data_IF_496313725030
#
_entry.id   IF_496313725030
#
_cell.length_a   1.000
_cell.length_b   1.000
_cell.length_c   1.000
_cell.angle_alpha   90.00
_cell.angle_beta   90.00
_cell.angle_gamma   90.00
#
_symmetry.space_group_name_H-M   'P 1'
#
loop_
_entity.id
_entity.type
_entity.pdbx_description
1 polymer ?
#
# COMPACT_ATOMS: atom_id res chain seq x y z
N UNK A 1 -41.17 -65.16 21.63
CA UNK A 1 -41.42 -64.98 20.43
C UNK A 1 -40.38 -63.42 20.42
N UNK A 2 -39.37 -63.82 19.25
CA UNK A 2 -38.80 -62.04 19.31
C UNK A 2 -39.00 -61.82 18.20
N UNK A 3 -39.32 -60.72 18.28
CA UNK A 3 -39.72 -59.37 17.38
C UNK A 3 -38.24 -59.10 16.80
N UNK A 4 -38.03 -59.31 15.22
CA UNK A 4 -37.02 -58.60 14.24
C UNK A 4 -37.35 -56.81 13.82
N UNK A 5 -36.95 -56.14 14.64
CA UNK A 5 -37.15 -55.06 13.26
C UNK A 5 -36.33 -54.80 12.87
N UNK A 6 -36.70 -54.62 11.14
CA UNK A 6 -35.47 -54.34 10.09
C UNK A 6 -35.10 -53.16 9.86
N UNK A 7 -34.23 -52.66 10.29
CA UNK A 7 -33.82 -51.28 9.75
C UNK A 7 -33.24 -51.34 8.27
N UNK A 8 -33.87 -50.83 7.66
CA UNK A 8 -33.80 -50.44 5.82
C UNK A 8 -32.63 -49.33 5.88
N UNK A 9 -31.77 -50.20 4.79
CA UNK A 9 -30.81 -49.75 4.07
C UNK A 9 -30.78 -48.83 3.05
N UNK A 10 -30.10 -47.68 2.66
CA UNK A 10 -30.00 -46.69 2.10
C UNK A 10 -30.29 -45.05 2.05
N UNK A 11 -29.73 -44.39 3.37
CA UNK A 11 -29.64 -42.99 2.80
C UNK A 11 -28.09 -42.87 2.21
N UNK A 12 -27.40 -43.13 1.28
CA UNK A 12 -26.24 -43.11 0.85
C UNK A 12 -26.35 -41.22 0.74
N UNK A 13 -26.15 -40.20 1.98
CA UNK A 13 -26.09 -38.64 1.57
C UNK A 13 -24.89 -38.91 0.52
N UNK A 14 -24.62 -38.62 -0.72
CA UNK A 14 -23.24 -38.58 -1.32
C UNK A 14 -23.73 -36.88 -1.21
N UNK A 15 -21.90 -36.67 -0.17
CA UNK A 15 -21.75 -35.48 -0.12
C UNK A 15 -20.26 -35.38 -1.62
N UNK A 16 -21.27 -35.37 -2.62
CA UNK A 16 -20.02 -34.71 -3.30
C UNK A 16 -19.23 -34.14 -3.26
N UNK A 17 -18.64 -33.95 -1.93
CA UNK A 17 -17.20 -33.10 -1.95
C UNK A 17 -16.04 -33.02 -3.51
N UNK A 18 -16.73 -32.11 -4.39
CA UNK A 18 -15.51 -32.11 -5.00
C UNK A 18 -14.50 -31.18 -3.96
N UNK A 19 -13.52 -31.76 -3.63
CA UNK A 19 -12.42 -31.50 -2.79
C UNK A 19 -11.94 -29.87 -3.68
N UNK A 20 -12.16 -29.10 -2.92
CA UNK A 20 -11.41 -28.02 -3.75
C UNK A 20 -10.25 -27.66 -3.33
N UNK A 21 -9.86 -28.08 -3.81
CA UNK A 21 -8.18 -28.23 -3.87
C UNK A 21 -7.57 -26.83 -3.78
N UNK A 22 -7.03 -26.91 -2.18
CA UNK A 22 -6.25 -25.53 -1.50
C UNK A 22 -4.91 -25.17 -2.87
N UNK A 23 -4.97 -24.14 -3.47
CA UNK A 23 -4.29 -23.94 -4.16
C UNK A 23 -2.59 -23.02 -3.12
N UNK A 24 -1.60 -23.80 -3.56
CA UNK A 24 -0.13 -22.67 -3.19
C UNK A 24 0.94 -21.91 -4.71
N UNK A 25 0.23 -20.72 -4.06
CA UNK A 25 1.36 -20.04 -5.27
C UNK A 25 2.51 -19.54 -4.83
N UNK A 26 3.93 -19.43 -5.88
CA UNK A 26 5.05 -19.05 -5.25
C UNK A 26 5.39 -17.59 -5.81
N UNK A 27 6.84 -17.01 -5.11
CA UNK A 27 6.52 -15.72 -5.48
C UNK A 27 7.14 -15.77 -7.13
N UNK A 28 7.04 -16.34 -7.91
CA UNK A 28 7.46 -16.44 -9.48
C UNK A 28 6.33 -16.65 -10.29
N UNK A 29 5.30 -17.43 -9.56
CA UNK A 29 4.28 -17.27 -10.04
C UNK A 29 3.32 -16.15 -9.96
N UNK A 30 3.64 -15.54 -8.42
CA UNK A 30 2.90 -14.60 -8.57
C UNK A 30 3.22 -12.87 -8.98
N UNK A 31 3.92 -13.20 -9.25
CA UNK A 31 4.93 -12.05 -10.03
C UNK A 31 4.77 -11.64 -11.50
N UNK A 32 4.52 -12.96 -11.94
CA UNK A 32 3.50 -13.07 -13.16
C UNK A 32 2.44 -12.65 -13.54
N UNK A 33 1.61 -12.91 -12.47
CA UNK A 33 0.14 -12.63 -12.10
C UNK A 33 -0.51 -10.96 -11.90
N UNK A 34 0.63 -10.19 -12.09
CA UNK A 34 0.55 -8.90 -11.40
C UNK A 34 0.59 -8.57 -12.97
N UNK A 35 -0.49 -7.60 -13.57
CA UNK A 35 -0.80 -6.52 -14.18
C UNK A 35 -1.12 -4.68 -13.34
N UNK A 36 -0.41 -4.30 -13.53
CA UNK A 36 -0.15 -2.91 -13.25
C UNK A 36 -1.51 -1.73 -13.28
N UNK A 37 -2.12 -1.91 -14.37
CA UNK A 37 -3.64 -1.81 -14.76
C UNK A 37 -4.81 -2.29 -13.68
N UNK A 38 -4.58 -3.13 -13.90
CA UNK A 38 -5.62 -4.34 -12.82
C UNK A 38 -5.62 -3.70 -11.42
N UNK A 39 -3.77 -4.06 -10.78
CA UNK A 39 -3.53 -3.66 -9.34
C UNK A 39 -4.17 -2.27 -9.00
N UNK A 40 -3.66 -1.34 -10.12
CA UNK A 40 -4.48 0.07 -9.39
C UNK A 40 -5.76 0.28 -9.26
N UNK A 41 -6.23 -0.47 -10.27
CA UNK A 41 -8.17 -0.40 -10.42
C UNK A 41 -8.45 -1.65 -8.91
N UNK A 42 -7.75 -2.33 -8.60
CA UNK A 42 -8.03 -3.30 -7.15
C UNK A 42 -7.96 -2.46 -6.28
N UNK A 43 -7.20 -1.94 -6.33
CA UNK A 43 -6.59 -0.73 -5.05
C UNK A 43 -7.52 0.37 -4.46
N UNK A 44 -8.11 1.21 -5.96
CA UNK A 44 -9.09 1.64 -5.81
C UNK A 44 -10.58 1.07 -5.31
N UNK A 45 -10.90 -0.28 -5.73
CA UNK A 45 -12.09 -0.66 -5.30
C UNK A 45 -11.89 -0.78 -3.88
N UNK A 46 -10.76 -1.50 -3.55
CA UNK A 46 -10.72 -1.56 -2.35
C UNK A 46 -10.34 -0.38 -1.29
N UNK A 47 -10.06 0.93 -1.57
CA UNK A 47 -10.54 2.13 -0.74
C UNK A 47 -11.87 2.53 -0.82
N UNK A 48 -12.22 2.39 -2.36
CA UNK A 48 -13.97 2.70 -2.04
C UNK A 48 -14.77 1.75 -0.61
N UNK A 49 -14.45 0.34 -0.93
CA UNK A 49 -15.37 -0.26 -0.24
C UNK A 49 -14.46 0.00 1.51
N UNK A 50 -13.98 0.62 1.77
CA UNK A 50 -13.14 1.15 3.13
C UNK A 50 -14.11 2.23 3.46
N UNK A 51 -13.95 3.24 2.59
CA UNK A 51 -14.73 4.13 2.96
C UNK A 51 -16.53 4.21 2.80
N UNK A 52 -16.81 3.32 2.50
CA UNK A 52 -18.59 3.03 2.01
C UNK A 52 -18.36 2.35 3.81
N UNK A 53 -17.83 1.65 4.51
CA UNK A 53 -18.07 1.09 5.87
C UNK A 53 -18.35 -0.45 5.44
N UNK A 54 -18.12 -1.13 3.94
CA UNK A 54 -17.76 -1.98 3.64
C UNK A 54 -16.92 -3.35 4.17
N UNK A 55 -15.76 -2.75 4.19
CA UNK A 55 -14.89 -3.28 4.47
C UNK A 55 -14.77 -3.59 6.04
N UNK A 56 -14.35 -4.55 6.84
CA UNK A 56 -14.20 -4.99 8.14
C UNK A 56 -12.63 -5.49 8.90
N UNK A 57 -12.15 -4.39 8.71
CA UNK A 57 -10.84 -4.27 9.38
C UNK A 57 -10.22 -4.16 10.61
N UNK A 58 -10.36 -5.28 11.56
CA UNK A 58 -9.87 -5.00 12.65
C UNK A 58 -8.25 -4.65 13.34
N UNK A 59 -7.92 -4.09 14.23
CA UNK A 59 -6.45 -3.86 14.68
C UNK A 59 -5.56 -4.38 14.21
N UNK A 60 -4.38 -4.13 13.80
CA UNK A 60 -3.03 -4.71 13.51
C UNK A 60 -2.78 -5.86 14.53
N UNK A 61 -2.56 -6.49 14.40
CA UNK A 61 -1.75 -7.78 15.61
C UNK A 61 -0.13 -7.40 15.38
N UNK A 62 0.62 -7.13 15.96
CA UNK A 62 1.72 -6.73 16.22
C UNK A 62 2.63 -7.65 17.09
N UNK A 63 3.74 -8.41 16.68
CA UNK A 63 4.68 -8.98 17.55
C UNK A 63 6.28 -8.35 17.41
N UNK A 64 6.51 -7.92 18.13
CA UNK A 64 8.28 -6.78 18.56
C UNK A 64 8.88 -7.95 19.00
N UNK A 65 10.02 -8.14 18.45
CA UNK A 65 11.57 -9.34 18.58
C UNK A 65 12.49 -8.25 19.14
N UNK A 66 13.16 -8.67 20.42
CA UNK A 66 14.05 -7.61 20.88
C UNK A 66 15.46 -7.79 20.31
N UNK A 67 15.83 -8.81 20.30
CA UNK A 67 17.26 -9.73 19.87
C UNK A 67 16.95 -10.84 19.13
N UNK A 68 17.43 -11.33 17.58
CA UNK A 68 17.52 -9.91 17.16
C UNK A 68 16.25 -9.08 16.72
N UNK A 69 16.61 -8.00 16.65
CA UNK A 69 15.67 -6.94 16.17
C UNK A 69 14.58 -6.89 15.20
N UNK A 70 13.47 -7.30 15.21
CA UNK A 70 12.64 -7.50 14.34
C UNK A 70 11.02 -7.38 14.73
N UNK A 71 10.07 -7.40 13.96
CA UNK A 71 8.94 -7.46 14.14
C UNK A 71 7.99 -8.56 12.75
N UNK A 72 6.72 -8.52 13.60
CA UNK A 72 5.80 -8.98 12.44
C UNK A 72 4.16 -8.47 12.59
N UNK A 73 3.74 -8.51 12.00
CA UNK A 73 2.76 -7.12 11.41
C UNK A 73 1.62 -8.56 10.68
N UNK A 74 0.23 -9.05 11.41
CA UNK A 74 -0.54 -9.63 11.50
C UNK A 74 -1.91 -8.51 11.05
N UNK A 75 -2.32 -8.33 9.45
CA UNK A 75 -3.38 -7.99 8.85
C UNK A 75 -4.42 -8.23 8.70
N UNK A 76 -5.55 -8.34 8.82
CA UNK A 76 -6.93 -9.56 8.48
C UNK A 76 -8.13 -8.62 7.95
N UNK A 77 -8.97 -8.94 7.42
CA UNK A 77 -10.34 -8.60 7.09
C UNK A 77 -10.76 -9.17 6.02
N UNK A 78 -12.29 -8.79 5.80
CA UNK A 78 -12.88 -8.68 4.47
C UNK A 78 -13.35 -8.16 4.30
N UNK A 79 -14.20 -7.95 3.21
CA UNK A 79 -15.09 -6.80 2.01
C UNK A 79 -16.56 -7.70 2.64
N UNK A 80 -17.57 -7.28 2.89
CA UNK A 80 -18.99 -7.49 3.20
C UNK A 80 -19.68 -7.71 1.54
N UNK A 81 -20.33 -9.00 1.81
CA UNK A 81 -20.55 -9.24 0.70
C UNK A 81 -19.44 -9.86 -0.75
N UNK A 82 -18.68 -10.18 -0.32
CA UNK A 82 -16.84 -10.97 -1.16
C UNK A 82 -17.03 -12.17 -0.46
N UNK A 83 -16.60 -13.18 -1.43
CA UNK A 83 -16.20 -14.25 -1.58
C UNK A 83 -14.65 -14.67 -0.68
N UNK A 84 -14.07 -13.69 -0.05
CA UNK A 84 -12.99 -14.37 0.93
C UNK A 84 -12.91 -13.01 1.82
N UNK A 85 -11.88 -13.56 2.88
CA UNK A 85 -11.70 -13.11 3.60
C UNK A 85 -10.04 -13.14 3.46
N UNK A 86 -9.22 -12.21 4.19
CA UNK A 86 -7.98 -12.53 4.00
C UNK A 86 -6.91 -12.54 5.25
N UNK A 87 -5.74 -13.34 5.47
CA UNK A 87 -5.21 -12.86 6.27
C UNK A 87 -3.32 -12.77 6.05
N UNK A 88 -2.98 -11.84 6.41
CA UNK A 88 -1.80 -11.27 6.04
C UNK A 88 -0.72 -11.54 6.87
N UNK A 89 0.68 -12.43 6.99
CA UNK A 89 1.58 -12.08 7.75
C UNK A 89 2.98 -11.77 7.14
N UNK A 90 3.26 -10.32 7.73
CA UNK A 90 4.47 -9.51 7.12
C UNK A 90 5.68 -9.57 8.44
N UNK A 91 7.06 -9.75 8.16
CA UNK A 91 7.69 -9.14 9.11
C UNK A 91 8.67 -9.26 8.78
N UNK A 92 9.53 -8.00 9.41
CA UNK A 92 10.82 -7.73 9.16
C UNK A 92 11.91 -8.08 10.05
N UNK A 93 12.99 -8.25 9.93
CA UNK A 93 14.44 -8.53 10.34
C UNK A 93 15.47 -7.87 10.40
N UNK A 94 15.85 -6.54 10.85
CA UNK A 94 16.69 -5.45 10.46
C UNK A 94 18.17 -6.15 9.92
N UNK A 95 18.29 -6.98 10.95
CA UNK A 95 19.33 -7.74 10.75
C UNK A 95 19.92 -8.92 9.77
N UNK A 96 18.77 -8.92 9.13
CA UNK A 96 18.92 -9.31 7.60
C UNK A 96 19.66 -9.22 6.85
N UNK A 97 19.84 -8.32 6.84
CA UNK A 97 20.64 -7.30 5.78
C UNK A 97 22.59 -7.31 5.70
N UNK A 98 22.82 -7.46 7.34
CA UNK A 98 23.76 -7.68 7.59
C UNK A 98 24.35 -9.43 7.57
N UNK A 99 23.30 -10.37 7.30
CA UNK A 99 23.61 -11.80 6.26
C UNK A 99 23.74 -11.76 5.31
N UNK A 100 23.52 -10.64 4.32
CA UNK A 100 22.65 -11.02 2.54
C UNK A 100 21.58 -11.58 2.91
N UNK A 101 20.27 -11.54 3.64
CA UNK A 101 19.10 -11.69 3.61
C UNK A 101 18.15 -10.64 2.80
N UNK A 102 16.58 -10.96 2.39
CA UNK A 102 16.06 -9.81 2.71
C UNK A 102 15.39 -9.71 3.82
N UNK A 103 15.31 -8.27 4.53
CA UNK A 103 15.25 -7.64 5.40
C UNK A 103 13.49 -8.13 5.88
N UNK A 104 12.28 -7.90 4.45
CA UNK A 104 11.33 -8.35 4.80
C UNK A 104 11.10 -9.27 4.13
N UNK A 105 10.15 -9.59 4.88
CA UNK A 105 9.08 -11.47 4.13
C UNK A 105 7.62 -11.32 4.30
N UNK A 106 7.01 -12.32 3.54
CA UNK A 106 5.63 -12.57 4.44
C UNK A 106 4.70 -13.65 3.39
N UNK A 107 3.55 -13.72 3.98
CA UNK A 107 2.45 -14.34 3.34
C UNK A 107 1.36 -13.68 2.95
N UNK A 108 0.05 -14.57 2.22
CA UNK A 108 -1.18 -13.95 2.18
C UNK A 108 -2.01 -15.00 2.56
N UNK A 109 -3.22 -15.30 3.09
CA UNK A 109 -4.01 -16.42 2.98
C UNK A 109 -5.39 -15.98 2.69
N UNK A 110 -5.96 -16.77 1.90
CA UNK A 110 -7.55 -16.83 1.57
C UNK A 110 -8.01 -17.13 1.62
N UNK A 111 -9.76 -17.21 2.45
CA UNK A 111 -10.33 -18.06 3.09
C UNK A 111 -11.60 -18.00 2.75
N UNK A 112 -12.37 -18.75 2.38
CA UNK A 112 -13.85 -18.23 2.00
C UNK A 112 -15.06 -17.83 2.81
N UNK A 113 -15.54 -16.87 2.77
CA UNK A 113 -16.19 -16.06 3.89
C UNK A 113 -17.54 -16.97 3.62
N UNK A 114 -17.88 -17.80 3.08
CA UNK A 114 -19.16 -18.92 3.15
C UNK A 114 -18.97 -20.33 3.85
N UNK A 115 -17.82 -20.98 3.91
CA UNK A 115 -17.48 -22.16 4.41
C UNK A 115 -16.68 -22.42 5.10
N UNK A 116 -15.53 -21.10 5.63
CA UNK A 116 -14.26 -20.98 6.21
C UNK A 116 -13.36 -21.56 5.51
N UNK A 117 -13.08 -22.59 4.46
CA UNK A 117 -12.47 -23.20 4.04
C UNK A 117 -10.78 -22.43 3.51
N UNK A 118 -9.71 -22.83 3.77
CA UNK A 118 -8.56 -22.50 2.97
C UNK A 118 -8.80 -22.47 1.07
N UNK A 119 -8.77 -21.37 0.51
CA UNK A 119 -8.60 -21.61 -0.51
C UNK A 119 -7.14 -21.50 -1.43
N UNK A 120 -6.49 -20.85 -0.70
CA UNK A 120 -5.43 -20.15 -1.26
C UNK A 120 -4.15 -19.61 -0.31
N UNK A 121 -2.88 -20.20 -0.71
CA UNK A 121 -1.60 -19.68 0.20
C UNK A 121 -0.88 -18.80 -0.50
N UNK A 122 -0.61 -17.50 -0.36
CA UNK A 122 0.39 -16.77 -1.41
C UNK A 122 1.46 -16.66 -0.71
N UNK A 123 2.35 -17.80 -1.00
CA UNK A 123 3.95 -17.16 -0.46
C UNK A 123 4.92 -16.33 -1.08
N UNK A 124 4.42 -15.18 -0.61
CA UNK A 124 5.17 -13.58 -1.43
C UNK A 124 6.33 -13.15 -1.06
N UNK A 125 6.45 -13.78 -0.25
CA UNK A 125 8.33 -13.07 0.51
C UNK A 125 7.78 -11.80 1.12
N UNK A 126 7.25 -11.34 1.02
CA UNK A 126 6.43 -9.58 0.89
C UNK A 126 6.35 -8.92 0.06
N UNK A 127 5.96 -9.62 -1.39
CA UNK A 127 6.16 -8.73 -2.97
C UNK A 127 4.78 -7.77 -3.03
N UNK A 128 3.89 -9.06 -2.40
CA UNK A 128 2.46 -8.19 -2.71
C UNK A 128 2.22 -6.87 -1.94
N UNK A 129 2.75 -7.03 -0.71
CA UNK A 129 3.14 -5.63 0.38
C UNK A 129 3.33 -3.98 -0.60
N UNK A 130 4.48 -4.84 -0.91
CA UNK A 130 5.60 -3.70 -1.56
C UNK A 130 4.53 -3.17 -2.98
N UNK A 131 4.13 -4.07 -3.77
CA UNK A 131 3.29 -3.88 -4.97
C UNK A 131 1.78 -2.92 -4.40
N UNK A 132 1.08 -3.73 -3.57
CA UNK A 132 -0.10 -2.88 -2.96
C UNK A 132 0.18 -1.51 -2.50
N UNK A 133 1.31 -0.85 -1.89
CA UNK A 133 1.74 -0.08 -1.47
C UNK A 133 1.94 0.75 -2.27
N UNK A 134 2.62 0.83 -3.68
CA UNK A 134 3.17 1.35 -4.62
C UNK A 134 1.87 1.89 -5.47
N UNK A 135 0.76 0.46 -5.43
CA UNK A 135 -0.35 0.87 -6.36
C UNK A 135 -1.17 2.26 -5.68
N UNK A 136 -1.25 1.98 -4.35
CA UNK A 136 -2.01 3.41 -3.43
C UNK A 136 -1.38 4.70 -3.95
N UNK A 137 0.36 4.79 -3.50
CA UNK A 137 0.55 5.61 -4.24
C UNK A 137 0.24 6.50 -5.82
N UNK A 138 0.25 5.28 -6.72
CA UNK A 138 -0.30 5.78 -8.20
C UNK A 138 -1.73 6.11 -8.23
N UNK A 139 -2.71 5.35 -7.29
CA UNK A 139 -4.03 6.01 -7.15
C UNK A 139 -4.09 7.12 -6.53
N UNK A 140 -3.44 7.39 -5.19
CA UNK A 140 -3.11 8.76 -4.54
C UNK A 140 -2.60 9.98 -5.96
N UNK A 141 -1.73 9.64 -6.55
CA UNK A 141 -1.42 10.73 -7.62
C UNK A 141 -2.34 11.16 -8.89
N UNK A 142 -2.91 9.57 -9.55
CA UNK A 142 -4.28 10.03 -10.46
C UNK A 142 -4.76 10.85 -9.76
N UNK A 143 -5.66 10.87 -8.44
CA UNK A 143 -6.40 11.71 -8.57
C UNK A 143 -5.81 13.15 -8.04
N UNK A 144 -4.74 13.33 -7.24
CA UNK A 144 -4.32 14.34 -6.62
C UNK A 144 -3.38 15.13 -7.47
N UNK A 145 -2.00 14.49 -7.93
CA UNK A 145 -1.25 15.40 -9.29
C UNK A 145 -1.92 16.26 -9.89
N UNK A 146 -0.98 17.44 -9.93
CA UNK A 146 -1.58 17.89 -11.19
C UNK A 146 -1.38 17.79 -12.61
N UNK A 147 -2.45 18.43 -12.75
CA UNK A 147 -2.25 17.24 -15.11
C UNK A 147 -0.60 17.37 -15.49
N UNK A 148 0.03 18.29 -15.28
CA UNK A 148 1.27 18.70 -15.77
C UNK A 148 2.68 18.09 -14.87
N UNK A 149 2.87 17.35 -15.07
CA UNK A 149 4.20 16.68 -13.93
C UNK A 149 5.01 17.15 -14.69
N UNK A 150 6.08 18.31 -13.99
CA UNK A 150 7.54 19.20 -14.73
C UNK A 150 8.24 17.44 -14.23
N UNK A 151 8.42 17.17 -12.97
CA UNK A 151 9.46 16.37 -12.25
C UNK A 151 8.94 16.12 -11.19
N UNK A 152 9.79 14.47 -11.17
CA UNK A 152 8.98 13.84 -10.19
C UNK A 152 10.04 13.30 -9.32
N UNK A 153 10.06 13.85 -7.70
CA UNK A 153 11.26 13.98 -6.46
C UNK A 153 10.60 12.41 -5.90
N UNK A 154 11.71 11.42 -5.62
CA UNK A 154 11.75 10.30 -4.57
C UNK A 154 12.26 10.23 -4.09
N UNK A 155 11.87 11.01 -2.49
CA UNK A 155 12.74 10.83 -1.00
C UNK A 155 12.62 9.26 -0.38
N UNK A 156 13.91 8.66 -0.72
CA UNK A 156 14.11 7.71 -0.47
C UNK A 156 14.96 6.43 -1.29
N UNK A 157 15.45 5.31 -0.49
CA UNK A 157 16.32 4.63 -1.70
C UNK A 157 16.03 3.24 -1.17
N UNK A 158 14.88 3.02 -0.61
CA UNK A 158 14.67 1.52 -0.58
C UNK A 158 14.00 0.68 -1.87
N UNK A 159 13.01 -0.18 -1.45
CA UNK A 159 12.40 -0.91 -2.00
C UNK A 159 11.06 -0.14 -2.72
N UNK A 160 10.28 0.71 -1.58
CA UNK A 160 9.29 1.65 -2.42
C UNK A 160 10.02 2.45 -3.08
N UNK A 161 10.87 3.18 -3.14
CA UNK A 161 11.49 4.20 -3.70
C UNK A 161 11.37 4.03 -5.68
N UNK A 162 11.57 2.66 -6.02
CA UNK A 162 12.17 2.31 -7.23
C UNK A 162 10.51 2.06 -7.39
N UNK A 163 9.54 0.85 -6.59
CA UNK A 163 8.56 0.48 -6.87
C UNK A 163 7.21 1.85 -6.89
N UNK A 164 7.51 2.98 -6.25
CA UNK A 164 6.53 3.65 -6.63
C UNK A 164 6.96 4.74 -7.48
N UNK A 165 7.88 4.85 -8.15
CA UNK A 165 8.55 5.36 -9.92
C UNK A 165 7.52 4.39 -10.48
N UNK A 166 7.91 3.18 -10.51
CA UNK A 166 7.33 2.09 -11.15
C UNK A 166 6.34 2.29 -11.97
N UNK A 167 5.29 2.48 -10.46
CA UNK A 167 4.03 2.57 -10.68
C UNK A 167 3.51 4.18 -11.10
N UNK A 168 4.11 4.75 -10.74
CA UNK A 168 3.76 6.11 -11.39
C UNK A 168 3.47 6.28 -13.35
N UNK A 169 4.19 5.16 -13.78
CA UNK A 169 4.44 5.54 -15.41
C UNK A 169 3.20 4.97 -15.57
N UNK A 170 1.80 4.52 -14.62
CA UNK A 170 0.89 3.84 -15.40
C UNK A 170 -0.30 4.88 -15.32
N UNK A 171 -0.11 6.02 -14.34
CA UNK A 171 -0.66 7.07 -13.86
C UNK A 171 -0.14 8.48 -14.69
N UNK A 172 0.90 8.59 -15.13
CA UNK A 172 1.43 9.90 -15.94
C UNK A 172 2.46 9.70 -16.59
N UNK A 173 2.84 10.50 -17.81
CA UNK A 173 3.45 10.59 -18.76
C UNK A 173 4.95 11.36 -18.38
N UNK A 174 5.87 11.67 -17.26
CA UNK A 174 6.10 12.12 -16.84
C UNK A 174 7.28 11.07 -16.73
N UNK A 175 8.76 11.42 -17.51
CA UNK A 175 9.39 10.32 -17.57
C UNK A 175 11.16 11.24 -16.79
N UNK A 176 10.90 12.59 -16.60
CA UNK A 176 11.95 13.27 -15.86
C UNK A 176 11.72 12.71 -14.09
N UNK A 177 12.58 12.82 -13.38
CA UNK A 177 12.43 12.65 -11.56
C UNK A 177 14.04 12.76 -11.38
N UNK A 178 14.12 12.62 -9.90
CA UNK A 178 15.12 12.88 -8.68
C UNK A 178 14.94 11.89 -8.27
N UNK A 179 15.76 11.58 -7.26
CA UNK A 179 15.87 10.75 -6.09
C UNK A 179 17.00 11.22 -4.79
N UNK A 180 16.67 11.60 -3.83
CA UNK A 180 17.63 11.68 -2.61
C UNK A 180 17.36 10.92 -1.38
N UNK A 181 18.88 10.29 -1.00
CA UNK A 181 18.87 9.72 0.03
C UNK A 181 20.17 10.00 1.01
N UNK A 182 19.64 9.78 2.18
CA UNK A 182 21.05 9.63 3.24
C UNK A 182 22.50 9.44 2.61
N UNK A 183 22.42 8.32 1.97
CA UNK A 183 23.60 7.41 0.95
C UNK A 183 23.58 7.73 -0.29
N UNK A 184 24.58 8.62 -0.78
CA UNK A 184 24.36 9.01 -2.05
C UNK A 184 24.75 8.05 -3.19
N UNK A 185 25.55 6.51 -2.85
CA UNK A 185 26.06 5.74 -3.59
C UNK A 185 24.67 4.95 -4.07
N UNK A 186 23.13 4.82 -2.95
CA UNK A 186 22.50 4.46 -2.89
C UNK A 186 20.78 5.03 -4.01
N UNK A 187 21.52 6.07 -4.09
CA UNK A 187 20.61 7.54 -5.09
C UNK A 187 20.98 6.84 -6.76
N UNK A 188 22.51 6.95 -6.35
CA UNK A 188 23.30 6.29 -7.67
C UNK A 188 23.16 5.00 -8.23
N UNK A 189 22.44 4.56 -7.22
CA UNK A 189 22.11 2.64 -7.59
C UNK A 189 21.06 2.88 -8.42
N UNK A 190 19.52 3.44 -7.59
CA UNK A 190 18.54 3.60 -8.30
C UNK A 190 18.45 4.29 -9.81
N UNK A 191 19.16 5.58 -9.71
CA UNK A 191 19.27 6.03 -11.34
C UNK A 191 19.54 5.29 -12.43
N UNK A 192 21.12 4.14 -12.11
CA UNK A 192 21.46 3.02 -12.87
C UNK A 192 20.38 2.12 -12.93
N UNK A 193 19.98 1.78 -12.04
CA UNK A 193 18.60 0.72 -12.01
C UNK A 193 17.36 0.93 -12.97
N UNK A 194 17.20 2.32 -13.11
CA UNK A 194 15.99 2.76 -13.70
C UNK A 194 16.43 3.74 -14.99
N UNK A 195 17.57 3.81 -14.95
CA UNK A 195 17.84 4.81 -16.64
C UNK A 195 17.20 4.47 -18.11
N UNK A 196 16.03 2.77 -17.87
CA UNK A 196 15.80 2.39 -19.01
C UNK A 196 14.41 3.02 -19.19
N UNK A 197 14.03 3.54 -17.91
CA UNK A 197 12.62 4.23 -17.71
C UNK A 197 12.48 5.36 -17.31
N UNK A 198 13.26 5.88 -17.24
CA UNK A 198 13.44 7.06 -16.50
C UNK A 198 14.80 8.28 -17.05
N UNK A 199 14.41 9.41 -16.80
CA UNK A 199 15.63 10.43 -17.09
C UNK A 199 15.77 10.90 -15.51
N UNK A 200 16.17 10.57 -15.07
CA UNK A 200 16.70 10.54 -13.39
C UNK A 200 18.15 10.94 -13.25
N UNK A 201 17.87 11.78 -12.18
CA UNK A 201 19.04 12.37 -11.62
C UNK A 201 18.89 12.10 -10.06
N UNK A 202 20.11 11.88 -9.48
CA UNK A 202 20.42 11.22 -8.02
C UNK A 202 20.58 12.88 -7.50
N UNK A 203 19.86 13.32 -6.63
CA UNK A 203 20.15 14.99 -5.92
C UNK A 203 20.76 14.84 -4.52
N UNK A 204 21.56 15.65 -3.70
CA UNK A 204 22.23 15.66 -2.75
C UNK A 204 21.62 16.42 -1.87
N UNK A 205 20.36 17.32 -2.09
CA UNK A 205 19.74 18.43 -1.35
C UNK A 205 18.27 17.81 -1.22
N UNK A 206 17.53 17.95 -0.21
CA UNK A 206 16.44 17.37 -0.51
C UNK A 206 15.65 18.99 -1.04
N UNK A 207 16.02 20.39 -0.42
CA UNK A 207 15.44 21.86 -0.69
C UNK A 207 15.33 21.79 -2.24
N UNK A 208 16.50 21.33 -3.08
CA UNK A 208 16.48 21.43 -4.36
C UNK A 208 15.22 20.68 -4.68
N UNK A 209 15.39 19.46 -4.65
CA UNK A 209 14.31 18.46 -5.08
C UNK A 209 12.58 18.78 -4.83
N UNK A 210 12.39 19.56 -3.64
CA UNK A 210 11.44 20.29 -3.24
C UNK A 210 11.15 20.94 -3.71
N UNK A 211 12.01 21.69 -4.24
CA UNK A 211 11.55 23.53 -5.79
C UNK A 211 11.56 22.88 -6.79
N UNK A 212 12.07 21.70 -6.86
CA UNK A 212 12.25 21.62 -8.65
C UNK A 212 11.34 20.55 -9.07
N UNK A 213 10.26 19.81 -7.73
CA UNK A 213 9.70 18.92 -8.63
C UNK A 213 8.13 19.56 -8.31
N UNK A 214 7.04 19.31 -8.60
CA UNK A 214 5.66 19.30 -8.07
C UNK A 214 4.72 17.99 -8.61
N UNK A 215 5.33 16.70 -8.08
CA UNK A 215 5.23 15.22 -7.68
C UNK A 215 5.76 14.77 -6.64
N UNK A 216 5.71 14.90 -5.55
CA UNK A 216 7.15 14.22 -4.63
C UNK A 216 6.31 13.36 -3.53
N UNK A 217 7.21 11.83 -3.98
CA UNK A 217 6.68 10.58 -2.88
C UNK A 217 8.23 10.14 -1.60
N UNK A 218 7.58 10.59 -0.56
CA UNK A 218 8.54 9.93 0.44
C UNK A 218 8.19 9.02 1.08
N UNK A 219 9.34 8.50 0.86
CA UNK A 219 9.69 6.75 1.40
C UNK A 219 10.68 6.13 2.36
N UNK A 220 11.03 7.30 3.31
CA UNK A 220 11.87 6.88 4.28
C UNK A 220 10.97 6.33 6.23
N UNK A 221 12.11 5.86 6.56
CA UNK A 221 12.00 5.42 7.56
C UNK A 221 12.31 6.47 8.59
N UNK A 222 12.36 7.84 8.41
CA UNK A 222 12.61 9.05 9.17
C UNK A 222 11.71 9.24 10.17
N UNK A 223 11.97 9.59 11.32
CA UNK A 223 11.19 10.59 12.87
C UNK A 223 11.43 11.45 13.01
N UNK A 224 11.85 12.19 12.23
CA UNK A 224 12.28 13.87 12.19
C UNK A 224 11.80 14.28 10.77
N UNK A 225 11.16 15.61 10.07
CA UNK A 225 10.73 16.03 8.93
C UNK A 225 11.76 16.40 8.28
N UNK A 226 11.95 15.87 6.97
CA UNK A 226 13.13 15.47 5.63
C UNK A 226 12.19 16.94 4.93
N UNK A 227 11.08 17.09 4.53
CA UNK A 227 10.29 17.76 3.81
C UNK A 227 9.81 19.37 4.55
N UNK A 228 9.95 20.49 4.42
CA UNK A 228 9.62 21.65 4.96
C UNK A 228 8.67 22.33 3.95
N UNK A 229 7.57 23.13 4.97
CA UNK A 229 6.32 23.85 4.60
C UNK A 229 7.15 24.90 3.57
N UNK A 230 8.39 25.37 3.98
CA UNK A 230 9.06 26.42 3.20
C UNK A 230 9.85 26.40 1.78
N UNK A 231 9.95 24.99 1.08
CA UNK A 231 10.53 24.31 0.53
C UNK A 231 9.32 24.18 -0.57
N UNK A 232 8.06 24.01 -0.14
CA UNK A 232 7.30 23.53 -1.28
C UNK A 232 6.43 24.95 -1.78
N UNK A 233 6.19 24.35 -3.08
CA UNK A 233 5.63 25.58 -3.85
C UNK A 233 3.95 25.09 -4.25
N UNK A 234 3.16 25.87 -4.86
CA UNK A 234 1.99 26.19 -5.58
C UNK A 234 2.53 25.36 -6.23
N UNK A 235 1.32 24.35 -6.41
CA UNK A 235 1.24 23.16 -7.52
C UNK A 235 1.65 21.91 -7.25
N UNK A 236 2.15 21.56 -5.99
CA UNK A 236 2.49 20.64 -5.91
C UNK A 236 1.57 19.32 -4.77
N UNK A 237 1.74 18.04 -5.49
CA UNK A 237 1.24 16.93 -4.44
C UNK A 237 2.36 16.57 -4.09
N UNK A 238 2.06 15.85 -2.94
CA UNK A 238 2.87 14.97 -1.98
C UNK A 238 2.16 13.86 -1.78
N UNK A 239 2.79 12.77 -2.35
CA UNK A 239 2.30 11.66 -1.02
C UNK A 239 3.43 10.63 -0.20
N UNK A 240 2.93 10.98 1.05
CA UNK A 240 3.62 10.41 2.09
C UNK A 240 3.62 9.06 2.30
N UNK A 241 4.38 8.07 2.68
CA UNK A 241 4.11 6.73 2.57
C UNK A 241 5.06 6.13 3.68
N UNK A 242 6.21 6.63 3.79
CA UNK A 242 6.63 6.05 4.86
C UNK A 242 6.55 6.31 6.45
N UNK A 243 5.79 7.02 6.99
CA UNK A 243 5.03 7.04 8.14
C UNK A 243 4.23 6.34 8.51
N UNK A 244 4.70 5.02 8.29
CA UNK A 244 3.42 3.81 8.47
C UNK A 244 3.40 3.33 9.47
N UNK A 245 4.23 3.84 10.99
CA UNK A 245 4.16 3.22 12.31
C UNK A 245 4.21 4.22 13.19
N UNK A 246 3.75 4.40 14.47
CA UNK A 246 3.58 5.45 15.53
C UNK A 246 5.55 6.04 15.31
N UNK A 247 5.91 7.07 15.40
CA UNK A 247 6.89 7.77 15.77
C UNK A 247 7.94 8.18 14.72
N UNK A 248 7.26 7.84 13.28
CA UNK A 248 7.60 8.18 12.10
C UNK A 248 7.59 9.25 11.59
N UNK A 249 7.94 9.75 11.09
CA UNK A 249 7.67 11.25 10.41
C UNK A 249 8.64 11.81 9.04
N UNK A 250 8.10 12.56 7.73
CA UNK A 250 8.25 12.44 6.91
C UNK A 250 8.58 14.31 6.38
N UNK A 251 7.17 14.41 6.81
CA UNK A 251 7.02 16.06 6.40
C UNK A 251 6.58 16.92 7.83
N UNK A 252 7.10 18.21 7.33
CA UNK A 252 7.03 19.14 8.34
C UNK A 252 5.34 19.35 8.10
N UNK A 253 4.82 19.21 9.88
CA UNK A 253 3.11 19.13 9.93
C UNK A 253 2.80 20.76 9.57
N UNK A 254 3.17 21.88 9.41
CA UNK A 254 3.06 22.87 8.63
C UNK A 254 2.45 22.59 7.20
N UNK A 255 3.18 21.90 6.67
CA UNK A 255 2.48 21.41 5.08
C UNK A 255 1.28 21.38 5.22
N UNK A 256 0.81 20.66 6.10
CA UNK A 256 -0.85 20.07 6.14
C UNK A 256 -1.87 21.12 6.31
N UNK A 257 -1.29 22.03 6.98
CA UNK A 257 -1.79 23.32 7.10
C UNK A 257 -1.94 24.51 5.85
N UNK A 258 -0.59 24.44 5.07
CA UNK A 258 -0.43 24.84 3.99
C UNK A 258 -1.24 24.12 2.52
N UNK A 259 -1.38 22.93 2.91
CA UNK A 259 -2.39 21.58 1.70
C UNK A 259 -3.82 22.30 1.52
N UNK A 260 -4.34 22.84 0.34
CA UNK A 260 -5.74 22.86 -0.09
C UNK A 260 -6.67 21.55 0.21
N UNK A 261 -5.40 20.20 -0.04
CA UNK A 261 -6.45 18.92 -0.03
C UNK A 261 -4.92 18.27 0.85
N UNK A 262 -5.92 17.56 1.91
CA UNK A 262 -5.21 16.61 2.66
C UNK A 262 -5.96 15.37 2.93
N UNK A 263 -5.59 14.36 1.97
CA UNK A 263 -6.46 12.97 2.28
C UNK A 263 -6.07 12.04 2.54
N UNK A 264 -6.86 11.08 3.12
CA UNK A 264 -5.55 9.75 3.90
C UNK A 264 -6.02 8.19 3.47
N UNK A 265 -5.24 7.38 3.48
CA UNK A 265 -5.96 6.10 3.42
C UNK A 265 -7.45 5.64 4.56
N UNK A 266 -6.85 6.09 5.59
CA UNK A 266 -7.82 6.24 6.61
C UNK A 266 -7.46 7.32 7.55
N UNK A 267 -9.11 7.81 7.98
CA UNK A 267 -8.88 9.25 8.92
C UNK A 267 -8.40 8.35 10.09
N UNK A 268 -8.47 7.17 10.81
CA UNK A 268 -8.67 7.07 11.88
C UNK A 268 -6.93 5.97 12.20
N UNK A 269 -6.24 5.59 11.46
CA UNK A 269 -5.17 4.83 11.25
C UNK A 269 -4.10 6.38 11.20
N UNK A 270 -4.24 7.44 10.19
CA UNK A 270 -3.60 8.16 10.00
C UNK A 270 -3.19 9.23 11.25
N UNK A 271 -4.19 9.14 11.66
CA UNK A 271 -4.44 10.42 12.71
C UNK A 271 -3.97 10.09 14.08
N UNK A 272 -3.64 8.27 14.37
CA UNK A 272 -2.87 7.50 15.18
C UNK A 272 -1.56 7.66 14.66
N UNK A 273 -0.86 7.38 13.94
CA UNK A 273 0.46 7.45 13.43
C UNK A 273 0.82 7.77 12.04
N UNK A 274 0.25 8.12 11.15
CA UNK A 274 0.95 8.90 10.03
C UNK A 274 0.93 10.30 10.18
N UNK A 275 2.05 10.67 9.24
CA UNK A 275 2.69 12.23 9.26
C UNK A 275 1.51 13.26 9.24
N UNK A 276 0.50 13.03 8.67
CA UNK A 276 -0.72 14.28 9.15
C UNK A 276 -0.80 14.10 11.05
N UNK A 277 -0.78 13.19 11.64
CA UNK A 277 -0.57 12.98 13.17
C UNK A 277 -0.11 14.17 13.70
N UNK A 278 1.12 14.36 13.22
CA UNK A 278 1.76 15.22 13.92
C UNK A 278 1.32 16.77 14.04
N UNK A 279 0.41 17.33 12.70
CA UNK A 279 -0.16 18.41 12.53
C UNK A 279 -1.09 18.36 13.25
N UNK A 280 -2.60 17.23 13.92
CA UNK A 280 -3.79 16.88 13.95
C UNK A 280 -3.36 17.19 15.81
N UNK A 281 -2.35 16.84 16.11
CA UNK A 281 -1.59 16.95 17.80
C UNK A 281 -1.17 18.33 18.18
N UNK A 282 -0.73 19.17 16.77
CA UNK A 282 -0.28 20.22 16.86
C UNK A 282 -1.19 21.31 16.47
N UNK A 283 -2.56 20.64 16.40
CA UNK A 283 -3.13 21.60 16.50
C UNK A 283 -3.69 22.42 14.62
N UNK A 284 -2.67 22.10 13.68
CA UNK A 284 -2.58 22.86 12.60
C UNK A 284 -3.40 22.57 11.54
N UNK A 285 -4.34 21.37 11.80
CA UNK A 285 -5.73 20.80 11.22
C UNK A 285 -6.30 19.59 12.03
N UNK A 286 -7.93 20.23 12.01
CA UNK A 286 -8.69 19.03 12.35
C UNK A 286 -8.77 17.65 11.57
N UNK A 287 -9.32 16.65 12.39
CA UNK A 287 -9.27 15.16 11.58
C UNK A 287 -11.02 14.78 10.49
N UNK A 288 -11.42 16.26 11.10
CA UNK A 288 -12.72 16.73 10.04
C UNK A 288 -12.64 17.35 8.92
N UNK A 289 -11.38 17.06 8.57
CA UNK A 289 -10.86 18.29 7.38
C UNK A 289 -10.20 17.29 6.59
N UNK A 290 -10.10 16.16 6.87
CA UNK A 290 -9.23 15.07 6.27
C UNK A 290 -10.36 14.32 5.19
N UNK A 291 -10.32 14.24 4.32
CA UNK A 291 -10.91 13.12 2.98
C UNK A 291 -10.40 11.67 2.97
N UNK A 292 -10.70 10.92 2.98
CA UNK A 292 -10.37 9.49 2.76
C UNK A 292 -10.26 9.35 1.44
N UNK A 293 -9.03 8.14 0.48
CA UNK A 293 -8.91 8.34 -0.70
C UNK A 293 -10.21 7.89 -1.47
N UNK A 294 -10.79 6.83 -0.68
CA UNK A 294 -12.01 5.84 -1.27
C UNK A 294 -12.76 6.98 -1.64
N UNK A 295 -13.44 8.03 -0.74
CA UNK A 295 -13.89 9.68 -1.39
C UNK A 295 -14.04 10.07 -2.34
N UNK A 296 -12.36 9.93 -2.35
CA UNK A 296 -12.11 11.30 -3.88
C UNK A 296 -11.98 10.22 -4.69
N UNK A 297 -11.71 8.74 -4.64
CA UNK A 297 -12.25 8.01 -6.27
C UNK A 297 -13.16 7.80 -6.58
N UNK A 298 -14.39 7.77 -5.85
CA UNK A 298 -16.27 7.69 -5.81
C UNK A 298 -16.03 9.30 -6.55
N UNK A 299 -15.97 10.28 -6.09
CA UNK A 299 -15.63 11.43 -6.59
C UNK A 299 -14.85 12.42 -6.68
N UNK A 300 -14.60 12.43 -8.04
CA UNK A 300 -12.80 12.85 -8.41
C UNK A 300 -12.91 14.51 -7.76
N UNK A 301 -14.17 15.31 -7.52
CA UNK A 301 -14.28 16.61 -7.67
C UNK A 301 -13.73 16.69 -6.35
N UNK A 302 -13.61 15.64 -5.25
CA UNK A 302 -13.15 15.89 -3.76
C UNK A 302 -11.40 15.67 -4.12
N UNK A 303 -11.14 15.60 -5.05
CA UNK A 303 -9.32 15.52 -5.48
C UNK A 303 -9.11 17.14 -5.99
N UNK A 304 -8.28 16.98 -6.70
CA UNK A 304 -7.15 18.23 -6.90
C UNK A 304 -8.46 19.03 -7.89
N UNK A 305 -8.49 20.30 -7.47
CA UNK A 305 -9.38 21.20 -8.11
C UNK A 305 -8.78 22.06 -9.21
N UNK A 306 -7.49 22.73 -9.01
CA UNK A 306 -6.56 23.96 -9.62
C UNK A 306 -4.99 23.39 -9.69
N UNK A 307 -4.60 23.50 -10.66
CA UNK A 307 -3.11 23.27 -10.83
C UNK A 307 -2.14 24.44 -9.94
N UNK A 308 -2.62 25.30 -8.77
CA UNK A 308 -2.05 25.73 -8.19
C UNK A 308 -2.63 25.18 -6.51
N UNK A 309 -3.08 24.72 -6.67
CA UNK A 309 -3.08 23.76 -5.14
C UNK A 309 -2.00 23.00 -4.84
N UNK A 310 -1.87 23.06 -3.66
CA UNK A 310 -0.90 21.98 -2.90
C UNK A 310 -1.48 21.11 -2.26
N UNK A 311 -1.43 19.54 -2.86
CA UNK A 311 -2.33 18.54 -2.48
C UNK A 311 -1.67 17.42 -1.27
N UNK A 312 -1.90 16.88 -0.68
CA UNK A 312 -1.47 15.97 0.53
C UNK A 312 -2.03 14.58 0.42
N UNK A 313 -1.45 13.69 0.15
CA UNK A 313 -1.88 12.27 0.45
C UNK A 313 -0.93 11.50 1.89
N UNK A 314 -1.37 10.94 2.61
CA UNK A 314 -0.94 10.29 3.63
C UNK A 314 -1.17 8.90 3.79
N UNK A 315 -0.25 7.76 3.71
CA UNK A 315 -0.89 6.81 3.53
C UNK A 315 -0.22 5.62 4.08
N UNK A 316 -0.82 5.26 5.34
CA UNK A 316 -0.02 4.07 6.19
C UNK A 316 -0.42 3.04 5.77
N UNK A 317 -1.35 2.24 4.90
CA UNK A 317 -1.37 1.27 4.70
C UNK A 317 -2.49 0.50 5.93
N UNK A 318 -3.74 0.40 4.85
CA UNK A 318 -4.95 -0.91 5.05
C UNK A 318 -5.20 -1.61 4.55
N UNK A 319 -5.65 -2.65 5.58
CA UNK A 319 -5.69 -4.03 5.28
C UNK A 319 -6.56 -4.51 3.65
N UNK A 320 -7.97 -3.37 3.78
CA UNK A 320 -8.28 -3.51 2.57
C UNK A 320 -7.15 -3.80 1.48
N UNK A 321 -6.55 -3.57 1.28
CA UNK A 321 -5.46 -3.30 0.00
C UNK A 321 -4.52 -4.72 0.04
N UNK A 322 -4.20 -5.16 0.64
CA UNK A 322 -3.66 -6.34 1.20
C UNK A 322 -5.33 -7.88 0.68
N UNK A 323 -6.20 -7.43 1.19
CA UNK A 323 -7.44 -8.10 0.29
C UNK A 323 -7.53 -7.92 -0.96
N UNK A 324 -7.84 -6.75 -1.11
CA UNK A 324 -7.50 -6.79 -3.08
C UNK A 324 -6.77 -7.23 -3.93
N UNK A 325 -5.12 -7.34 -3.39
CA UNK A 325 -4.40 -7.93 -4.25
C UNK A 325 -4.36 -9.33 -3.98
N UNK A 326 -4.40 -9.57 -2.42
CA UNK A 326 -4.48 -11.02 -2.88
C UNK A 326 -5.74 -11.76 -3.66
N UNK A 327 -6.86 -11.21 -3.67
CA UNK A 327 -7.76 -11.20 -4.34
C UNK A 327 -7.72 -11.42 -6.00
N UNK A 328 -6.98 -9.99 -6.56
CA UNK A 328 -6.84 -10.15 -8.02
C UNK A 328 -5.61 -11.20 -8.23
N UNK A 329 -4.48 -11.68 -7.38
CA UNK A 329 -3.79 -13.08 -7.74
C UNK A 329 -4.51 -14.50 -7.73
N UNK A 330 -4.66 -14.18 -6.75
CA UNK A 330 -5.82 -15.84 -6.77
C UNK A 330 -6.81 -15.92 -7.47
N UNK A 331 -7.38 -14.80 -8.57
CA UNK A 331 -8.31 -15.06 -9.40
C UNK A 331 -7.54 -15.10 -11.12
N UNK A 332 -6.56 -14.99 -11.28
CA UNK A 332 -5.55 -14.78 -12.51
C UNK A 332 -4.92 -16.04 -12.10
N UNK A 333 -4.29 -16.28 -10.86
CA UNK A 333 -3.98 -17.83 -11.24
C UNK A 333 -4.66 -18.86 -10.76
N UNK A 334 -5.61 -18.87 -10.44
CA UNK A 334 -6.75 -19.53 -10.54
C UNK A 334 -7.19 -20.18 -11.90
N UNK A 335 -7.89 -18.82 -12.46
CA UNK A 335 -7.88 -18.97 -14.34
C UNK A 335 -7.22 -19.46 -14.73
N UNK A 336 -5.77 -19.10 -14.82
CA UNK A 336 -4.35 -20.11 -15.72
C UNK A 336 -4.59 -21.32 -15.30
N UNK A 337 -4.97 -22.39 -14.36
CA UNK A 337 -4.89 -23.10 -13.71
C UNK A 337 -6.08 -24.55 -13.96
N UNK A 338 -6.89 -23.94 -14.65
CA UNK A 338 -7.93 -24.59 -15.63
C UNK A 338 -8.05 -24.59 -17.00
#
# INVERSE_FOLDING_TARGET
MKAFVAYGRNSQIFFDQAEQAMHIFKLDEIRRAIDPFALIKSQEAGFVAYTEGKAVVPPVGYLHFGDPPGDCHIKYGYIKDDDYFVVKIATGFYRNADLGRPVGNGMMVLFSQTTGSLETLLLDEGYLTDMRTAAAGAVAAKYLAPKTIDRIGIIGTGVQARLQLKMLKYVTDCREACVWGRDPKKSEQIKTDLSSEFSLEAISRIEELANTCNLIVTTTAAREPLVYSSDIKSGTHITAVGADAPGKQELDPQIFKKAQRVVVDSVSQCVDHGDVSHAVRAGLIDDEELTELGEVVKNPGLGRRSEEEITVADLTGVAVQDIEIAKLVHRILRDNTR
#
